data_IF_406554329123
#
_entry.id   IF_406554329123
#
_cell.length_a   1.000
_cell.length_b   1.000
_cell.length_c   1.000
_cell.angle_alpha   90.00
_cell.angle_beta   90.00
_cell.angle_gamma   90.00
#
_symmetry.space_group_name_H-M   'P 1'
#
loop_
_entity.id
_entity.type
_entity.pdbx_description
1 polymer ?
#
# COMPACT_ATOMS: atom_id res chain seq x y z
N UNK A 1 -41.49 7.87 12.94
CA UNK A 1 -40.33 8.82 13.06
C UNK A 1 -39.21 8.43 13.65
N UNK A 2 -38.67 7.37 12.16
CA UNK A 2 -37.45 6.95 12.18
C UNK A 2 -36.33 7.99 12.09
N UNK A 3 -35.67 7.69 14.08
CA UNK A 3 -34.51 8.62 14.16
C UNK A 3 -33.17 7.81 13.13
N UNK A 4 -32.91 8.86 12.42
CA UNK A 4 -31.80 8.56 10.80
C UNK A 4 -30.27 8.74 12.41
N UNK A 5 -30.19 6.94 12.08
CA UNK A 5 -28.99 6.54 12.87
C UNK A 5 -27.50 7.68 12.58
N UNK A 6 -27.09 8.41 13.04
CA UNK A 6 -25.86 8.98 12.63
C UNK A 6 -24.59 8.24 12.35
N UNK A 7 -24.05 8.51 11.39
CA UNK A 7 -23.34 7.46 11.20
C UNK A 7 -21.58 7.39 11.73
N UNK A 8 -20.46 6.73 12.73
CA UNK A 8 -19.97 6.73 13.41
C UNK A 8 -19.00 7.19 12.53
N UNK A 9 -18.42 6.78 11.39
CA UNK A 9 -16.85 7.52 10.86
C UNK A 9 -17.36 7.52 9.46
N UNK A 10 -17.14 8.26 9.30
CA UNK A 10 -16.60 8.72 7.43
C UNK A 10 -15.26 8.27 7.14
N UNK A 11 -14.92 7.24 6.40
CA UNK A 11 -13.91 6.66 5.55
C UNK A 11 -14.09 7.28 4.32
N UNK A 12 -12.81 8.12 4.43
CA UNK A 12 -12.55 8.71 2.57
C UNK A 12 -11.30 7.58 1.73
N UNK A 13 -11.74 6.91 1.11
CA UNK A 13 -10.52 6.30 0.78
C UNK A 13 -9.48 6.97 -0.11
N UNK A 14 -7.95 6.53 -0.35
CA UNK A 14 -6.90 6.84 -1.19
C UNK A 14 -7.50 6.71 -2.72
N UNK A 15 -7.49 7.91 -3.40
CA UNK A 15 -7.79 8.03 -4.70
C UNK A 15 -6.90 9.48 -5.41
N UNK A 16 -6.54 9.01 -6.52
CA UNK A 16 -5.94 10.44 -7.32
C UNK A 16 -6.98 10.91 -7.98
N UNK A 17 -7.06 12.23 -7.45
CA UNK A 17 -8.21 13.27 -8.00
C UNK A 17 -7.40 13.94 -9.26
N UNK A 18 -8.37 14.71 -9.85
CA UNK A 18 -8.23 15.97 -10.70
C UNK A 18 -8.37 16.40 -9.94
N UNK A 19 -8.27 17.83 -10.65
CA UNK A 19 -8.86 19.41 -9.19
C UNK A 19 -10.08 19.35 -9.41
N UNK A 20 -11.15 18.78 -10.40
CA UNK A 20 -12.74 19.24 -10.22
C UNK A 20 -13.10 18.03 -9.40
N UNK A 21 -12.53 16.64 -9.71
CA UNK A 21 -13.07 15.61 -9.05
C UNK A 21 -12.42 15.91 -7.39
N UNK A 22 -11.56 16.34 -7.22
CA UNK A 22 -11.26 16.73 -5.90
C UNK A 22 -12.01 18.03 -5.08
N UNK A 23 -12.90 18.96 -5.98
CA UNK A 23 -13.50 19.97 -5.24
C UNK A 23 -15.09 19.35 -4.93
N UNK A 24 -15.64 18.18 -6.09
CA UNK A 24 -16.89 17.78 -5.71
C UNK A 24 -16.43 16.71 -4.51
N UNK A 25 -15.19 16.29 -4.51
CA UNK A 25 -15.50 15.02 -2.72
C UNK A 25 -15.51 16.18 -1.75
N UNK A 26 -14.69 17.25 -2.06
CA UNK A 26 -14.35 17.80 -0.37
C UNK A 26 -15.91 18.89 -0.26
N UNK A 27 -16.82 19.41 -1.14
CA UNK A 27 -17.98 19.20 -1.20
C UNK A 27 -18.92 18.01 -0.35
N UNK A 28 -18.74 16.52 -1.43
CA UNK A 28 -19.31 15.95 0.13
C UNK A 28 -19.14 15.46 0.96
N UNK A 29 -17.92 15.66 1.41
CA UNK A 29 -17.65 15.14 2.55
C UNK A 29 -18.09 16.18 3.54
N UNK A 30 -18.07 17.68 2.93
CA UNK A 30 -18.39 18.83 3.76
C UNK A 30 -19.96 18.61 4.32
N UNK A 31 -20.75 18.07 2.91
CA UNK A 31 -22.10 18.02 3.11
C UNK A 31 -22.64 17.11 4.22
N UNK A 32 -21.40 15.46 4.62
CA UNK A 32 -22.05 14.60 5.61
C UNK A 32 -21.37 15.01 6.60
N UNK A 33 -20.60 16.24 7.01
CA UNK A 33 -20.16 17.03 8.04
C UNK A 33 -21.44 16.76 9.54
N UNK A 34 -22.57 17.43 8.92
CA UNK A 34 -23.59 17.16 10.13
C UNK A 34 -24.46 15.56 10.44
N UNK A 35 -24.18 14.86 9.84
CA UNK A 35 -24.56 13.39 9.70
C UNK A 35 -23.47 12.02 10.16
N UNK A 36 -22.21 12.78 10.17
CA UNK A 36 -21.11 12.05 10.99
C UNK A 36 -20.94 12.32 12.23
N UNK A 37 -19.77 11.17 13.14
CA UNK A 37 -19.34 11.57 14.31
C UNK A 37 -17.86 12.12 14.21
N UNK A 38 -17.11 11.34 13.20
CA UNK A 38 -15.60 11.33 13.11
C UNK A 38 -15.40 11.38 11.42
N UNK A 39 -14.44 11.74 11.13
CA UNK A 39 -14.23 11.63 9.40
C UNK A 39 -12.76 11.22 9.59
N UNK A 40 -12.48 10.23 8.71
CA UNK A 40 -10.89 9.85 8.53
C UNK A 40 -10.81 9.57 6.97
N UNK A 41 -10.13 10.53 6.50
CA UNK A 41 -9.48 10.70 5.35
C UNK A 41 -8.11 10.49 4.57
N UNK A 42 -7.97 9.09 3.84
CA UNK A 42 -6.83 8.52 3.17
C UNK A 42 -6.40 9.54 1.77
N UNK A 43 -7.47 10.32 1.05
CA UNK A 43 -7.33 10.93 0.44
C UNK A 43 -5.94 11.96 -0.30
N UNK A 44 -5.75 12.28 -1.34
CA UNK A 44 -4.83 13.30 -1.06
C UNK A 44 -5.12 14.40 -1.89
N UNK A 45 -5.59 15.08 -1.23
CA UNK A 45 -5.88 16.38 -1.35
C UNK A 45 -5.34 17.57 -0.95
N UNK A 46 -5.40 18.66 -2.09
CA UNK A 46 -4.46 20.04 -1.91
C UNK A 46 -4.71 20.32 -0.70
N UNK A 47 -4.24 20.89 -0.24
CA UNK A 47 -3.73 22.10 1.28
C UNK A 47 -4.81 23.39 1.49
N UNK A 48 -5.31 23.27 0.33
CA UNK A 48 -7.11 24.40 0.04
C UNK A 48 -8.06 23.16 0.61
N UNK A 49 -7.80 22.28 -0.10
CA UNK A 49 -9.21 21.12 0.39
C UNK A 49 -9.56 20.53 1.50
N UNK A 50 -8.29 20.22 2.38
CA UNK A 50 -7.50 19.40 3.50
C UNK A 50 -8.44 20.94 4.42
N UNK A 51 -7.96 22.26 4.38
CA UNK A 51 -8.65 23.49 5.16
C UNK A 51 -10.12 23.61 4.85
N UNK A 52 -10.69 23.36 3.93
CA UNK A 52 -11.99 23.42 3.86
C UNK A 52 -12.98 22.50 4.26
N UNK A 53 -12.18 22.04 4.68
CA UNK A 53 -12.98 20.28 5.38
C UNK A 53 -12.39 20.50 7.10
N UNK A 54 -11.01 20.69 7.26
CA UNK A 54 -10.78 21.36 8.83
C UNK A 54 -11.74 22.16 9.09
N UNK A 55 -12.24 23.41 8.42
CA UNK A 55 -13.11 24.26 8.55
C UNK A 55 -14.82 24.02 9.17
N UNK A 56 -15.11 22.98 8.40
CA UNK A 56 -16.31 22.70 8.32
C UNK A 56 -16.48 21.80 9.44
N UNK A 57 -15.32 21.14 10.02
CA UNK A 57 -15.82 19.75 10.80
C UNK A 57 -15.04 20.89 12.26
N UNK A 58 -14.70 21.91 12.41
CA UNK A 58 -14.28 22.65 13.30
C UNK A 58 -15.68 23.53 13.62
N UNK A 59 -15.86 24.25 13.00
CA UNK A 59 -17.57 24.74 13.14
C UNK A 59 -18.89 23.63 13.49
N UNK A 60 -18.78 22.32 13.85
CA UNK A 60 -19.34 21.29 13.90
C UNK A 60 -18.50 20.60 15.56
N UNK A 61 -17.30 21.19 15.60
CA UNK A 61 -17.00 20.33 16.95
C UNK A 61 -16.84 19.13 16.29
N UNK A 62 -16.51 18.32 14.94
CA UNK A 62 -16.33 17.41 14.72
C UNK A 62 -14.90 16.92 14.85
N UNK A 63 -14.30 15.84 14.95
CA UNK A 63 -12.84 15.02 15.22
C UNK A 63 -12.71 14.87 13.43
N UNK A 64 -11.88 15.42 13.19
CA UNK A 64 -10.82 15.06 11.59
C UNK A 64 -9.47 14.50 10.99
N UNK A 65 -9.43 13.56 10.43
CA UNK A 65 -8.45 12.86 10.49
C UNK A 65 -7.75 12.97 9.63
N UNK A 66 -6.59 13.62 8.75
CA UNK A 66 -6.41 13.45 7.46
C UNK A 66 -4.68 12.52 7.88
N UNK A 67 -4.87 10.86 7.58
CA UNK A 67 -3.84 10.34 7.36
C UNK A 67 -2.16 10.58 6.90
N UNK A 68 -2.02 11.15 5.48
CA UNK A 68 -1.01 11.60 5.24
C UNK A 68 -0.02 12.47 5.86
N UNK A 69 -1.01 13.70 6.51
CA UNK A 69 0.18 14.38 7.62
C UNK A 69 0.45 13.33 8.81
N UNK A 70 0.05 12.48 9.55
CA UNK A 70 0.96 11.64 10.58
C UNK A 70 2.04 10.71 9.36
N UNK A 71 2.07 10.91 8.84
CA UNK A 71 3.41 9.58 8.02
C UNK A 71 4.45 10.69 8.27
N UNK A 72 4.19 12.18 7.84
CA UNK A 72 5.02 12.93 7.43
C UNK A 72 6.05 12.95 8.96
N UNK A 73 4.99 13.07 9.84
CA UNK A 73 5.83 13.03 11.57
C UNK A 73 7.02 11.71 11.61
N UNK A 74 6.36 10.62 11.20
CA UNK A 74 7.23 9.42 11.56
C UNK A 74 8.24 9.34 10.37
N UNK A 75 8.45 10.33 9.36
CA UNK A 75 9.39 10.40 8.28
C UNK A 75 10.69 11.39 8.50
N UNK A 76 10.12 12.50 9.17
CA UNK A 76 11.19 13.09 10.22
C UNK A 76 11.85 12.32 11.30
N UNK A 77 11.43 11.30 11.63
CA UNK A 77 11.84 10.62 12.57
C UNK A 77 12.98 9.80 12.34
N UNK A 78 12.95 9.22 11.10
CA UNK A 78 13.85 8.20 10.12
C UNK A 78 14.86 9.41 9.96
N UNK A 79 14.51 10.40 9.51
CA UNK A 79 15.50 11.39 8.40
C UNK A 79 16.51 11.68 9.65
N UNK A 80 16.43 11.61 10.75
CA UNK A 80 17.25 12.33 12.00
C UNK A 80 18.29 10.52 12.06
N UNK A 81 17.51 9.85 12.40
CA UNK A 81 18.30 8.43 12.58
C UNK A 81 19.21 7.73 11.55
N UNK A 82 19.22 8.88 10.17
CA UNK A 82 19.78 8.37 9.06
C UNK A 82 21.03 8.97 8.90
N UNK A 83 20.81 10.04 9.79
CA UNK A 83 22.24 11.28 10.14
C UNK A 83 23.11 10.54 10.85
N UNK A 84 22.82 9.82 11.50
CA UNK A 84 23.90 9.03 12.57
C UNK A 84 25.33 8.45 11.34
N UNK A 85 25.26 8.69 9.69
CA UNK A 85 26.59 8.37 9.10
C UNK A 85 26.82 6.62 8.80
N UNK A 86 25.99 6.17 9.52
CA UNK A 86 26.11 4.80 8.69
C UNK A 86 26.00 4.50 7.91
N UNK A 87 26.57 3.83 6.78
CA UNK A 87 26.20 3.32 5.18
C UNK A 87 25.70 1.85 4.91
N UNK A 88 25.90 0.86 5.93
CA UNK A 88 25.66 -0.04 5.85
C UNK A 88 24.49 -0.32 6.21
N UNK A 89 23.73 -1.66 5.71
CA UNK A 89 22.30 -2.34 6.08
C UNK A 89 22.65 -3.13 7.62
N UNK A 90 21.46 -2.53 9.01
CA UNK A 90 21.31 -3.92 9.68
C UNK A 90 20.69 -4.51 9.36
N UNK A 91 21.32 -5.82 9.96
CA UNK A 91 20.71 -7.47 10.36
C UNK A 91 19.59 -7.34 10.92
N UNK A 92 18.48 -7.85 10.27
CA UNK A 92 16.88 -7.89 10.79
C UNK A 92 16.99 -9.10 11.04
N UNK A 93 16.97 -10.05 12.39
CA UNK A 93 16.71 -11.33 12.72
C UNK A 93 15.15 -12.14 13.12
N UNK A 94 14.14 -11.02 12.21
CA UNK A 94 13.13 -11.51 12.14
C UNK A 94 12.94 -12.13 10.74
N UNK A 95 11.78 -12.66 10.81
CA UNK A 95 11.49 -13.58 9.29
C UNK A 95 10.64 -11.98 8.58
N UNK A 96 11.62 -11.13 6.99
CA UNK A 96 10.36 -11.16 6.72
C UNK A 96 9.66 -11.79 5.51
N UNK A 97 8.19 -11.43 5.38
CA UNK A 97 7.01 -12.11 4.10
C UNK A 97 7.03 -10.71 3.60
N UNK A 98 7.18 -10.44 2.04
CA UNK A 98 7.02 -9.55 1.67
C UNK A 98 5.74 -10.26 0.33
N UNK A 99 5.04 -9.50 0.04
CA UNK A 99 3.69 -9.36 -0.70
C UNK A 99 4.06 -8.20 -1.68
N UNK A 100 4.28 -9.30 -2.97
CA UNK A 100 4.53 -8.11 -4.15
C UNK A 100 3.31 -8.04 -4.94
N UNK A 101 3.45 -7.35 -6.17
CA UNK A 101 2.17 -7.89 -7.16
C UNK A 101 2.75 -7.43 -8.38
N UNK A 102 3.03 -8.35 -9.61
CA UNK A 102 3.04 -8.46 -10.76
C UNK A 102 2.88 -7.50 -11.65
N UNK A 103 1.46 -6.88 -11.09
CA UNK A 103 0.97 -5.43 -11.64
C UNK A 103 0.64 -4.82 -10.42
N UNK A 104 0.10 -3.77 -10.83
CA UNK A 104 -1.16 -2.72 -9.58
C UNK A 104 -2.35 -3.79 -9.44
N UNK A 105 -3.09 -3.66 -8.52
CA UNK A 105 -4.50 -4.10 -8.42
C UNK A 105 -4.77 -5.46 -8.64
N UNK A 106 -3.35 -6.47 -8.17
CA UNK A 106 -3.62 -7.73 -7.82
C UNK A 106 -4.10 -8.07 -6.46
N UNK A 107 -4.93 -7.55 -6.04
CA UNK A 107 -5.42 -7.94 -4.36
C UNK A 107 -4.16 -7.68 -3.18
N UNK A 108 -3.13 -7.98 -3.67
CA UNK A 108 -2.15 -7.37 -2.89
C UNK A 108 -2.62 -7.03 -1.05
N UNK A 109 -3.38 -6.17 -1.16
CA UNK A 109 -3.61 -5.41 0.32
C UNK A 109 -4.48 -6.44 1.01
N UNK A 110 -5.60 -7.27 -0.02
CA UNK A 110 -6.16 -8.29 0.73
C UNK A 110 -5.50 -9.44 1.24
N UNK A 111 -4.35 -9.70 0.21
CA UNK A 111 -4.03 -10.79 0.71
C UNK A 111 -2.97 -10.43 1.88
N UNK A 112 -2.29 -9.59 2.18
CA UNK A 112 -1.80 -9.07 3.16
C UNK A 112 -2.55 -9.11 4.38
N UNK A 113 -3.91 -8.80 4.58
CA UNK A 113 -4.71 -8.93 5.49
C UNK A 113 -5.00 -10.20 5.63
N UNK A 114 -5.46 -11.18 5.00
CA UNK A 114 -5.64 -12.15 5.31
C UNK A 114 -4.54 -12.72 6.07
N UNK A 115 -3.27 -13.07 5.23
CA UNK A 115 -1.70 -13.93 6.07
C UNK A 115 -1.77 -12.92 7.48
N UNK A 116 -2.03 -11.75 7.32
CA UNK A 116 -1.69 -11.05 9.28
C UNK A 116 -2.38 -12.03 10.21
N UNK A 117 -4.10 -11.39 9.81
CA UNK A 117 -5.19 -12.59 10.45
C UNK A 117 -5.06 -14.17 11.06
N UNK A 118 -4.19 -14.35 10.27
CA UNK A 118 -4.16 -15.97 9.86
C UNK A 118 -2.65 -16.34 11.32
N UNK A 119 -1.47 -15.90 11.05
CA UNK A 119 -0.53 -15.62 11.73
C UNK A 119 -0.83 -14.96 13.09
N UNK A 120 -1.82 -14.03 13.35
CA UNK A 120 -1.88 -13.56 14.54
C UNK A 120 -2.76 -14.90 15.49
N UNK A 121 -4.00 -15.57 14.77
CA UNK A 121 -4.36 -16.48 15.17
C UNK A 121 -3.80 -17.73 15.82
N UNK A 122 -2.37 -18.05 15.07
CA UNK A 122 -1.81 -18.57 15.71
C UNK A 122 -0.68 -18.48 16.48
N UNK A 123 -0.86 -17.29 16.82
CA UNK A 123 -0.35 -16.80 18.26
C UNK A 123 0.86 -15.87 18.02
N UNK A 124 1.39 -15.99 16.49
CA UNK A 124 2.68 -14.71 16.33
C UNK A 124 2.39 -13.50 16.55
N UNK A 125 3.29 -12.63 17.09
CA UNK A 125 3.39 -11.54 17.15
C UNK A 125 3.90 -10.77 15.75
N UNK A 126 2.70 -10.56 14.99
CA UNK A 126 3.37 -10.00 13.69
C UNK A 126 3.10 -7.89 13.64
N UNK A 127 4.23 -7.89 13.13
CA UNK A 127 4.12 -6.23 12.50
C UNK A 127 4.00 -6.34 11.25
N UNK A 128 3.52 -5.05 10.46
CA UNK A 128 2.97 -5.32 9.50
C UNK A 128 3.25 -3.81 8.84
N UNK A 129 3.49 -3.43 7.51
CA UNK A 129 3.87 -2.51 6.37
C UNK A 129 2.75 -2.45 5.20
N UNK A 130 2.02 -2.40 5.53
CA UNK A 130 1.08 -1.74 4.26
C UNK A 130 1.43 -1.47 2.97
N UNK A 131 0.74 -1.75 1.84
CA UNK A 131 0.77 -0.94 0.81
C UNK A 131 -0.18 0.77 0.61
N UNK A 132 -0.80 1.09 1.50
CA UNK A 132 -2.24 2.07 1.40
C UNK A 132 -1.38 2.86 2.46
N UNK A 133 -1.77 3.87 1.96
CA UNK A 133 -1.59 5.58 3.08
C UNK A 133 -2.40 5.36 4.36
N UNK A 134 -3.55 4.61 4.42
CA UNK A 134 -4.06 4.08 5.72
C UNK A 134 -3.93 3.05 6.56
N UNK A 135 -3.31 2.02 6.58
CA UNK A 135 -2.36 1.04 7.21
C UNK A 135 -3.05 1.18 8.64
N UNK A 136 -2.49 2.47 9.26
CA UNK A 136 -2.77 2.67 10.80
C UNK A 136 -4.52 2.69 11.06
N UNK A 137 -5.54 2.32 10.51
CA UNK A 137 -6.32 2.22 10.46
C UNK A 137 -6.70 0.75 10.88
N UNK A 138 -6.56 -0.46 10.50
CA UNK A 138 -6.14 -1.55 10.80
C UNK A 138 -5.07 -2.20 12.01
N UNK A 139 -4.39 -1.02 12.72
CA UNK A 139 -3.43 -1.21 13.62
C UNK A 139 -1.79 -1.81 13.08
N UNK A 140 -1.76 -1.36 12.04
CA UNK A 140 -0.46 -1.23 11.69
C UNK A 140 0.23 -0.58 10.68
N UNK A 141 1.33 -0.35 10.14
CA UNK A 141 2.30 0.05 9.57
C UNK A 141 1.96 0.84 8.12
N UNK A 142 1.71 1.91 7.75
CA UNK A 142 1.62 2.08 6.05
C UNK A 142 3.16 2.19 5.61
N UNK A 143 2.90 2.11 4.36
CA UNK A 143 4.04 2.04 3.01
C UNK A 143 5.03 3.37 3.19
N UNK A 144 6.52 3.59 4.08
CA UNK A 144 6.83 4.90 4.33
C UNK A 144 6.83 6.05 3.42
N UNK A 145 6.74 7.22 3.83
CA UNK A 145 6.26 8.28 2.66
C UNK A 145 7.66 8.95 1.77
N UNK A 146 8.65 8.66 2.69
CA UNK A 146 10.24 8.89 2.45
C UNK A 146 10.89 8.33 0.95
N UNK A 147 9.79 6.74 1.07
CA UNK A 147 10.56 6.17 -0.14
C UNK A 147 9.90 6.77 -1.35
N UNK A 148 9.08 7.52 -1.63
CA UNK A 148 8.34 8.26 -2.65
C UNK A 148 8.61 9.90 -2.78
N UNK A 149 9.60 10.24 -1.48
CA UNK A 149 10.02 11.66 -1.33
C UNK A 149 11.23 11.92 -2.91
N UNK A 150 11.17 13.02 -3.58
CA UNK A 150 11.58 13.30 -4.45
C UNK A 150 13.18 14.37 -3.68
N UNK A 151 13.21 14.34 -2.46
CA UNK A 151 14.15 15.20 -1.86
C UNK A 151 15.55 14.01 -1.70
N UNK A 152 14.77 12.88 -1.40
CA UNK A 152 15.82 12.00 -0.63
C UNK A 152 16.33 11.31 -1.67
N UNK A 153 17.62 10.98 -1.77
CA UNK A 153 18.37 9.89 -2.91
C UNK A 153 18.08 8.40 -3.10
N UNK A 154 17.83 7.94 -4.23
CA UNK A 154 17.22 6.53 -4.41
C UNK A 154 18.60 5.77 -3.96
N UNK A 155 19.52 6.52 -3.45
CA UNK A 155 20.63 5.48 -2.77
C UNK A 155 20.64 5.43 -1.29
N UNK A 156 20.11 6.35 -0.78
CA UNK A 156 19.77 6.13 0.62
C UNK A 156 18.20 5.95 1.01
N UNK A 157 17.54 5.89 -0.46
CA UNK A 157 16.16 5.25 0.29
C UNK A 157 16.42 3.43 0.88
N UNK A 158 16.96 2.54 0.40
CA UNK A 158 17.11 1.34 1.06
C UNK A 158 17.38 1.22 2.09
N UNK A 159 18.72 2.43 2.83
CA UNK A 159 18.80 2.02 4.34
C UNK A 159 18.15 2.50 5.10
N UNK A 160 17.24 3.79 4.14
CA UNK A 160 15.98 4.59 5.19
C UNK A 160 15.37 2.88 5.50
N UNK A 161 15.11 2.41 5.00
CA UNK A 161 13.97 1.55 4.75
C UNK A 161 14.21 0.44 5.69
N UNK A 162 15.59 0.14 5.62
CA UNK A 162 16.03 -1.37 6.40
C UNK A 162 15.47 -0.83 7.77
N UNK A 163 16.44 0.72 8.13
CA UNK A 163 16.17 1.42 9.61
C UNK A 163 14.74 0.98 10.03
N UNK A 164 14.54 1.60 9.36
CA UNK A 164 13.28 1.08 9.49
C UNK A 164 11.81 0.18 9.98
N UNK A 165 12.62 -0.53 9.04
CA UNK A 165 11.86 -2.27 9.32
C UNK A 165 12.58 -2.71 10.81
N UNK A 166 13.90 -2.44 10.78
CA UNK A 166 14.95 -2.52 12.21
C UNK A 166 14.21 -2.37 13.10
N UNK A 167 14.02 -0.82 13.08
CA UNK A 167 13.27 -0.38 14.19
C UNK A 167 11.70 -0.80 15.03
N UNK A 168 10.70 -0.67 13.56
CA UNK A 168 9.56 -1.73 13.53
C UNK A 168 10.00 -3.07 14.49
N UNK A 169 10.71 -3.69 13.87
CA UNK A 169 10.45 -5.67 14.49
C UNK A 169 11.34 -5.30 15.89
N UNK A 170 12.31 -4.57 16.29
CA UNK A 170 12.62 -4.37 17.68
C UNK A 170 11.42 -3.39 18.92
N UNK A 171 10.82 -1.88 18.51
CA UNK A 171 9.77 -1.78 19.30
C UNK A 171 8.91 -2.70 19.35
N UNK A 172 8.20 -3.62 18.52
CA UNK A 172 7.54 -4.54 18.81
C UNK A 172 7.56 -6.00 18.89
N UNK A 173 8.95 -6.22 19.01
CA UNK A 173 9.31 -7.36 19.57
C UNK A 173 8.70 -8.88 18.57
N UNK A 174 8.33 -7.86 17.45
CA UNK A 174 7.51 -9.05 16.39
C UNK A 174 8.50 -10.54 16.44
N UNK A 175 7.73 -11.24 15.82
CA UNK A 175 8.39 -12.88 15.33
C UNK A 175 8.31 -13.19 13.87
N UNK A 176 7.63 -12.06 12.86
CA UNK A 176 7.51 -12.06 11.81
C UNK A 176 6.96 -10.52 11.26
N UNK A 177 7.57 -10.25 10.17
CA UNK A 177 7.50 -8.67 9.75
C UNK A 177 6.90 -9.19 7.93
N UNK A 178 5.56 -8.73 7.49
CA UNK A 178 4.74 -8.85 6.72
C UNK A 178 4.94 -7.30 5.78
N UNK A 179 5.25 -7.38 4.79
CA UNK A 179 5.66 -6.19 3.87
C UNK A 179 4.70 -5.60 2.76
N UNK A 180 3.82 -5.07 2.51
CA UNK A 180 3.13 -5.06 1.12
C UNK A 180 3.85 -3.86 0.59
N UNK A 181 4.27 -4.31 -0.67
CA UNK A 181 4.91 -3.05 -1.67
C UNK A 181 3.36 -2.69 -2.45
N UNK A 182 3.92 -1.17 -2.37
CA UNK A 182 2.99 -0.28 -3.69
C UNK A 182 3.27 -0.59 -5.17
N UNK A 183 2.68 -0.31 -5.75
CA UNK A 183 2.97 -0.62 -7.06
C UNK A 183 3.25 -1.51 -8.17
N UNK A 184 3.66 -2.07 -8.75
CA UNK A 184 4.37 -3.33 -9.40
C UNK A 184 5.64 -3.65 -9.52
N UNK A 185 6.53 -5.02 -10.02
CA UNK A 185 7.30 -5.30 -9.72
C UNK A 185 7.93 -4.74 -11.17
N UNK A 186 7.37 -4.86 -12.23
CA UNK A 186 7.40 -4.22 -13.53
C UNK A 186 6.28 -3.33 -14.13
N UNK A 187 6.84 -2.68 -15.31
CA UNK A 187 5.82 -2.32 -16.25
C UNK A 187 5.02 -3.48 -16.65
N UNK A 188 4.02 -2.71 -17.23
CA UNK A 188 2.58 -3.49 -18.07
C UNK A 188 2.96 -4.33 -19.00
N UNK A 189 3.37 -2.82 -20.09
CA UNK A 189 4.04 -2.35 -21.19
C UNK A 189 4.72 -1.32 -21.27
N UNK A 190 5.26 -1.09 -22.26
CA UNK A 190 5.95 0.02 -22.94
C UNK A 190 5.22 1.69 -22.74
N UNK A 191 3.38 1.36 -22.91
CA UNK A 191 2.51 3.12 -22.83
C UNK A 191 2.00 2.88 -21.00
N UNK A 192 1.94 1.43 -20.59
CA UNK A 192 1.60 1.69 -19.18
C UNK A 192 2.78 1.18 -18.20
N UNK A 193 3.54 2.44 -17.57
CA UNK A 193 4.96 1.55 -17.58
C UNK A 193 4.96 1.34 -15.99
N UNK A 194 3.78 1.48 -15.07
CA UNK A 194 3.67 1.33 -13.51
C UNK A 194 5.00 2.13 -12.89
N UNK A 195 5.50 3.17 -13.15
CA UNK A 195 6.53 4.14 -12.66
C UNK A 195 7.95 2.88 -12.80
N UNK A 196 7.93 2.01 -13.47
CA UNK A 196 9.23 1.05 -14.35
C UNK A 196 9.19 -0.40 -13.13
N UNK A 197 8.48 -0.36 -11.80
CA UNK A 197 8.98 -1.38 -10.86
C UNK A 197 9.98 -1.12 -10.06
N UNK A 198 10.32 0.79 -10.09
CA UNK A 198 11.49 1.11 -9.69
C UNK A 198 11.39 0.90 -7.66
N UNK A 199 10.05 1.35 -7.11
CA UNK A 199 9.80 0.81 -5.91
C UNK A 199 10.09 -0.14 -5.21
N UNK A 200 9.44 -1.21 -5.65
CA UNK A 200 9.89 -2.35 -5.52
C UNK A 200 11.10 -2.65 -5.47
N UNK A 201 11.92 -2.27 -6.83
CA UNK A 201 13.53 -2.43 -6.58
C UNK A 201 14.36 -2.27 -5.55
N UNK A 202 14.06 -0.56 -4.68
CA UNK A 202 14.66 0.05 -3.90
C UNK A 202 14.20 -1.32 -2.60
N UNK A 203 13.12 -1.71 -2.43
CA UNK A 203 12.74 -1.91 -1.37
C UNK A 203 13.40 -3.29 -0.79
N UNK A 204 13.58 -4.42 -2.19
CA UNK A 204 14.44 -5.29 -2.14
C UNK A 204 15.79 -5.52 -2.04
N UNK A 205 16.11 -4.16 -2.41
CA UNK A 205 17.61 -3.84 -1.94
C UNK A 205 18.09 -3.29 -0.20
N UNK A 206 16.62 -3.39 0.53
CA UNK A 206 16.79 -2.56 1.97
C UNK A 206 16.99 -4.16 2.71
N UNK A 207 16.44 -5.00 2.14
CA UNK A 207 15.89 -5.94 2.87
C UNK A 207 16.23 -7.51 2.27
N UNK A 208 16.64 -8.26 3.27
CA UNK A 208 16.73 -9.90 2.68
C UNK A 208 14.76 -10.20 3.29
N UNK A 209 14.83 -10.85 1.75
CA UNK A 209 13.52 -11.69 2.00
C UNK A 209 13.66 -12.86 2.45
N UNK A 210 12.67 -13.20 3.20
CA UNK A 210 12.80 -14.98 3.72
C UNK A 210 11.37 -15.64 2.93
N UNK A 211 10.38 -14.62 2.83
CA UNK A 211 9.37 -15.37 1.79
C UNK A 211 8.45 -14.32 1.06
N UNK A 212 8.59 -14.57 -0.45
CA UNK A 212 7.94 -13.85 -1.61
C UNK A 212 6.51 -14.58 -1.54
N UNK A 213 5.58 -13.59 -1.80
CA UNK A 213 4.21 -13.94 -2.46
C UNK A 213 4.04 -13.48 -3.01
N UNK A 214 3.92 -13.87 -4.76
CA UNK A 214 4.14 -12.49 -5.74
C UNK A 214 2.76 -12.78 -6.06
N UNK A 215 1.78 -11.65 -6.13
CA UNK A 215 0.28 -11.52 -6.86
C UNK A 215 0.27 -11.30 -8.11
N UNK A 216 -0.41 -11.59 -8.90
CA UNK A 216 -0.87 -11.24 -10.24
C UNK A 216 -2.33 -11.71 -10.74
N UNK A 217 -2.85 -11.00 -12.22
CA UNK A 217 -4.34 -11.63 -11.99
C UNK A 217 -4.08 -13.02 -12.95
N UNK A 218 -5.70 -13.78 -12.97
CA UNK A 218 -5.73 -15.06 -13.39
C UNK A 218 -5.33 -15.31 -14.32
N UNK A 219 -5.59 -14.59 -15.83
CA UNK A 219 -5.17 -14.85 -17.26
C UNK A 219 -3.82 -15.04 -17.16
N UNK A 220 -2.74 -14.51 -16.28
CA UNK A 220 -1.32 -14.63 -16.47
C UNK A 220 -0.97 -16.04 -15.16
N UNK A 221 -1.69 -17.01 -15.09
CA UNK A 221 -1.25 -18.24 -14.66
C UNK A 221 -0.67 -19.72 -14.94
N UNK A 222 0.22 -19.81 -16.40
CA UNK A 222 0.66 -20.58 -16.67
C UNK A 222 1.76 -21.48 -16.08
N UNK A 223 1.94 -22.18 -16.24
CA UNK A 223 2.94 -22.51 -15.30
C UNK A 223 4.70 -21.72 -15.59
N UNK A 224 4.81 -21.79 -17.16
CA UNK A 224 5.76 -20.97 -17.49
C UNK A 224 5.65 -20.03 -17.52
N UNK A 225 5.03 -18.84 -17.95
CA UNK A 225 5.34 -17.74 -16.83
C UNK A 225 5.31 -17.55 -15.85
N UNK A 226 4.88 -18.33 -14.75
CA UNK A 226 5.27 -18.48 -13.50
C UNK A 226 6.55 -18.36 -12.74
N UNK A 227 7.08 -19.11 -13.44
CA UNK A 227 8.36 -19.67 -13.47
C UNK A 227 9.56 -18.71 -14.32
N UNK A 228 8.97 -18.30 -15.40
CA UNK A 228 9.82 -16.92 -15.75
C UNK A 228 9.76 -16.36 -14.79
N UNK A 229 9.03 -15.40 -14.00
CA UNK A 229 8.49 -14.29 -13.14
C UNK A 229 9.41 -14.59 -12.10
N UNK A 230 8.90 -16.03 -11.43
CA UNK A 230 10.46 -16.54 -10.40
C UNK A 230 11.77 -16.27 -10.60
N UNK A 231 12.10 -16.73 -12.00
CA UNK A 231 13.72 -16.41 -12.32
C UNK A 231 13.99 -14.84 -12.52
N UNK A 232 13.01 -14.35 -13.02
CA UNK A 232 13.39 -12.50 -13.10
C UNK A 232 13.61 -12.43 -11.40
N UNK A 233 12.44 -13.05 -10.66
CA UNK A 233 12.89 -12.25 -9.21
C UNK A 233 14.29 -12.63 -8.81
N UNK A 234 14.45 -13.81 -9.07
CA UNK A 234 16.12 -14.39 -8.69
C UNK A 234 17.03 -13.30 -8.98
N UNK A 235 17.13 -13.38 -10.34
CA UNK A 235 18.36 -12.47 -10.71
C UNK A 235 18.09 -10.88 -10.35
N UNK A 236 16.61 -10.18 -10.36
CA UNK A 236 16.44 -8.56 -10.23
C UNK A 236 16.45 -8.56 -8.73
N UNK A 237 15.84 -9.47 -8.06
CA UNK A 237 15.79 -9.34 -6.56
C UNK A 237 16.66 -9.96 -5.80
N UNK A 238 17.22 -10.49 -5.89
CA UNK A 238 17.91 -11.70 -5.19
C UNK A 238 17.18 -12.71 -4.44
N UNK A 239 15.45 -13.09 -4.30
CA UNK A 239 15.18 -13.92 -4.22
C UNK A 239 13.75 -14.30 -4.97
N UNK A 240 13.90 -15.76 -4.51
CA UNK A 240 12.69 -16.69 -5.74
C UNK A 240 11.25 -16.03 -5.35
N UNK A 241 10.29 -16.62 -5.64
CA UNK A 241 8.65 -16.58 -5.75
C UNK A 241 8.43 -17.61 -4.92
N UNK A 242 8.12 -17.50 -3.84
CA UNK A 242 7.47 -18.81 -2.94
C UNK A 242 6.14 -19.01 -2.92
N UNK A 243 5.19 -18.02 -3.17
CA UNK A 243 4.02 -18.27 -3.54
C UNK A 243 3.84 -17.73 -4.26
N UNK A 244 2.77 -18.06 -5.03
CA UNK A 244 1.43 -16.82 -6.41
C UNK A 244 0.55 -16.76 -5.42
N UNK A 245 -0.50 -15.59 -5.33
CA UNK A 245 -1.67 -15.48 -5.41
C UNK A 245 -1.74 -14.99 -6.63
N UNK A 246 -3.11 -15.73 -7.06
CA UNK A 246 -4.07 -15.49 -8.33
C UNK A 246 -5.17 -14.32 -7.76
N UNK A 247 -5.19 -13.31 -8.48
CA UNK A 247 -6.76 -12.23 -8.19
C UNK A 247 -7.48 -13.26 -9.18
N UNK A 248 -8.71 -12.77 -8.72
CA UNK A 248 -10.04 -12.83 -9.90
C UNK A 248 -10.67 -11.46 -10.66
N UNK A 249 -9.16 -10.91 -10.85
CA UNK A 249 -9.51 -9.58 -11.43
C UNK A 249 -8.58 -9.92 -13.07
N UNK A 250 -9.43 -9.84 -14.30
CA UNK A 250 -8.86 -9.66 -15.47
C UNK A 250 -8.53 -7.92 -15.96
N UNK A 251 -7.79 -7.84 -16.99
CA UNK A 251 -7.34 -6.86 -17.59
C UNK A 251 -8.48 -6.74 -18.39
N UNK A 252 -9.31 -5.30 -18.52
CA UNK A 252 -10.45 -5.00 -19.82
C UNK A 252 -9.26 -4.33 -20.84
N UNK A 253 -8.80 -4.65 -21.96
CA UNK A 253 -7.87 -4.18 -22.86
C UNK A 253 -8.87 -2.98 -23.54
N UNK A 254 -10.03 -2.96 -23.52
CA UNK A 254 -10.81 -2.44 -24.06
C UNK A 254 -11.11 -0.93 -23.70
N UNK A 255 -11.01 -1.41 -22.42
CA UNK A 255 -11.78 0.11 -21.53
C UNK A 255 -10.09 0.67 -21.08
N UNK A 256 -8.93 -0.13 -21.33
CA UNK A 256 -8.06 0.61 -21.24
C UNK A 256 -7.26 1.11 -22.11
N UNK A 257 -7.34 0.23 -23.25
CA UNK A 257 -7.32 1.88 -24.63
C UNK A 257 -8.02 3.08 -24.63
N UNK A 258 -9.32 2.29 -24.58
CA UNK A 258 -10.43 3.97 -24.29
C UNK A 258 -9.78 4.97 -22.98
N UNK A 259 -9.67 4.55 -22.24
CA UNK A 259 -9.56 5.64 -20.88
C UNK A 259 -7.81 6.10 -20.57
N UNK A 260 -7.32 5.60 -21.39
CA UNK A 260 -5.64 5.52 -21.60
C UNK A 260 -4.95 5.39 -20.20
N UNK A 261 -6.00 4.01 -19.19
CA UNK A 261 -5.13 3.81 -18.03
C UNK A 261 -5.39 2.69 -17.47
N UNK A 262 -4.82 1.28 -17.34
CA UNK A 262 -5.05 -0.17 -16.81
C UNK A 262 -6.34 0.01 -16.01
N UNK A 263 -7.76 -0.62 -16.80
CA UNK A 263 -8.48 -1.26 -16.10
C UNK A 263 -9.01 -2.63 -15.98
N UNK A 264 -9.44 -2.60 -14.48
CA UNK A 264 -9.87 -4.22 -14.10
C UNK A 264 -11.23 -4.49 -13.80
N UNK A 265 -11.21 -5.98 -14.43
CA UNK A 265 -13.10 -6.06 -13.74
C UNK A 265 -12.57 -7.35 -13.36
N UNK A 266 -13.73 -8.01 -12.37
CA UNK A 266 -13.78 -9.22 -11.66
C UNK A 266 -14.41 -10.15 -12.66
N UNK A 267 -13.97 -11.77 -12.62
CA UNK A 267 -14.46 -12.53 -13.23
C UNK A 267 -15.16 -12.77 -12.50
N UNK A 268 -16.55 -13.06 -13.05
CA UNK A 268 -18.28 -13.51 -12.80
C UNK A 268 -17.84 -14.97 -12.12
N UNK A 269 -18.32 -15.08 -10.86
CA UNK A 269 -18.35 -16.27 -9.47
C UNK A 269 -18.73 -17.44 -10.79
N UNK A 270 -19.90 -17.26 -11.81
CA UNK A 270 -20.31 -17.91 -12.35
C UNK A 270 -18.99 -19.04 -13.35
N UNK A 271 -18.23 -18.36 -13.87
CA UNK A 271 -17.27 -18.95 -14.64
C UNK A 271 -16.05 -19.51 -13.91
N UNK A 272 -16.00 -19.16 -12.38
CA UNK A 272 -14.76 -19.16 -11.88
C UNK A 272 -15.23 -21.30 -11.17
N UNK A 273 -16.94 -21.59 -11.65
CA UNK A 273 -17.15 -22.87 -10.54
C UNK A 273 -17.04 -23.90 -12.28
N UNK A 274 -15.99 -23.59 -13.25
CA UNK A 274 -16.28 -24.14 -14.49
C UNK A 274 -14.77 -24.52 -14.64
N UNK A 275 -13.74 -24.43 -13.57
CA UNK A 275 -12.36 -24.54 -14.17
C UNK A 275 -12.13 -25.39 -12.97
#
# INVERSE_FOLDING_TARGET
MYKRQKIDILFVPEFDASESVEEFIVNEIIGMVPEVSEIMCAANLSEAGVNKIRQACGDQNLNCKFLKLAEKALSDDITAIYNDGRKNLEKIDVPIIVIAGLWENTDKFKTSLVLRNKLLKEGYRVSQIGSRNYCELFGFHSFPGFMTDSKISEIDKPLMLNRYVKKIADCEESDVIIIGIPGSIQSFNEKYTNRFGILPYITFQALLVDFLIMCTFYEYSSVKFLDEISQLCKYRFSCCVDAYHMSNLYIDLAETEEKNKVITNRIPRNIICLL
#
